data_IF_775500124739
#
_entry.id   IF_775500124739
#
_cell.length_a   1.000
_cell.length_b   1.000
_cell.length_c   1.000
_cell.angle_alpha   90.00
_cell.angle_beta   90.00
_cell.angle_gamma   90.00
#
_symmetry.space_group_name_H-M   'P 1'
#
loop_
_entity.id
_entity.type
_entity.pdbx_description
1 polymer ?
#
# COMPACT_ATOMS: atom_id res chain seq x y z
N UNK A 1 2.08 -10.21 2.02
CA UNK A 1 1.56 -9.04 1.97
C UNK A 1 2.16 -8.34 0.98
N UNK A 2 2.03 -7.40 0.03
CA UNK A 2 2.28 -6.66 -1.03
C UNK A 2 1.93 -5.07 -0.38
N UNK A 3 2.77 -4.14 -0.33
CA UNK A 3 2.45 -2.43 -0.29
C UNK A 3 2.92 -1.84 -1.67
N UNK A 4 2.79 -1.61 -2.51
CA UNK A 4 3.22 -0.47 -3.57
C UNK A 4 2.93 0.70 -3.30
N UNK A 5 4.21 1.56 -2.96
CA UNK A 5 3.82 2.85 -3.14
C UNK A 5 3.45 3.30 -4.48
N UNK A 6 2.39 4.40 -4.19
CA UNK A 6 1.98 4.71 -6.13
C UNK A 6 1.80 6.32 -5.59
N UNK A 7 2.62 6.88 -5.93
CA UNK A 7 2.70 8.57 -5.76
C UNK A 7 2.35 9.09 -7.46
N UNK A 8 1.08 9.65 -7.98
CA UNK A 8 0.54 10.28 -9.05
C UNK A 8 0.89 11.47 -8.88
N UNK A 9 1.98 12.43 -9.53
CA UNK A 9 1.93 13.84 -9.70
C UNK A 9 1.94 14.25 -11.00
N UNK A 10 0.89 15.25 -10.51
CA UNK A 10 0.86 16.34 -11.91
C UNK A 10 -1.14 15.78 -12.28
N UNK A 11 -1.64 16.72 -13.28
CA UNK A 11 -2.41 16.47 -14.06
C UNK A 11 -2.34 15.06 -14.88
N UNK A 12 -3.10 14.12 -14.28
CA UNK A 12 -2.17 13.02 -15.76
C UNK A 12 -2.99 12.49 -16.59
N UNK A 13 -2.96 12.99 -17.62
CA UNK A 13 -4.01 12.88 -18.91
C UNK A 13 -3.30 11.43 -19.84
N UNK A 14 -1.74 11.37 -19.85
CA UNK A 14 -1.46 10.57 -20.71
C UNK A 14 -0.23 9.48 -20.11
N UNK A 15 -0.22 9.78 -18.90
CA UNK A 15 1.32 9.14 -18.00
C UNK A 15 0.16 7.36 -17.74
N UNK A 16 1.60 6.52 -17.23
CA UNK A 16 0.99 5.13 -16.66
C UNK A 16 -0.03 4.95 -15.38
N UNK A 17 -0.98 4.50 -15.57
CA UNK A 17 -1.72 4.38 -14.15
C UNK A 17 -1.36 4.35 -12.91
N UNK A 18 -1.89 5.18 -11.96
CA UNK A 18 -1.45 5.10 -10.99
C UNK A 18 0.41 5.59 -11.06
N UNK A 19 0.79 6.75 -11.26
CA UNK A 19 1.70 7.22 -11.43
C UNK A 19 3.54 6.51 -12.11
N UNK A 20 4.57 6.94 -11.61
CA UNK A 20 5.72 6.67 -12.05
C UNK A 20 6.29 5.70 -11.34
N UNK A 21 5.69 6.13 -9.73
CA UNK A 21 7.05 5.64 -8.41
C UNK A 21 6.97 4.11 -8.64
N UNK A 22 5.95 3.19 -8.99
CA UNK A 22 5.66 2.18 -9.05
C UNK A 22 6.69 1.70 -10.30
N UNK A 23 7.39 1.82 -11.25
CA UNK A 23 7.65 1.74 -12.47
C UNK A 23 9.26 1.79 -12.45
N UNK A 24 9.63 2.37 -11.91
CA UNK A 24 10.85 3.36 -11.72
C UNK A 24 11.68 2.74 -10.46
N UNK A 25 13.39 2.57 -10.70
CA UNK A 25 14.09 1.93 -9.50
C UNK A 25 14.22 2.97 -8.70
N UNK A 26 14.01 2.55 -6.60
CA UNK A 26 14.15 3.38 -6.27
C UNK A 26 15.93 3.49 -5.77
N UNK A 27 16.57 4.43 -5.12
CA UNK A 27 17.82 4.64 -4.42
C UNK A 27 17.52 3.86 -3.19
N UNK A 28 18.80 3.14 -2.37
CA UNK A 28 18.80 2.74 -1.10
C UNK A 28 19.32 3.76 -0.68
N UNK A 29 18.72 4.74 -0.08
CA UNK A 29 19.88 5.58 1.05
C UNK A 29 20.93 5.31 2.24
N UNK A 30 19.57 3.73 2.92
CA UNK A 30 19.72 3.34 4.14
C UNK A 30 19.34 1.68 3.26
N UNK A 31 20.83 1.28 3.40
CA UNK A 31 20.36 -0.29 3.64
C UNK A 31 19.85 -1.01 4.77
N UNK A 32 19.29 -1.95 4.34
CA UNK A 32 18.39 -2.81 5.89
C UNK A 32 19.66 -2.96 6.93
N UNK A 33 19.54 -2.46 8.23
CA UNK A 33 20.03 -2.30 9.08
C UNK A 33 19.23 -2.59 10.66
N UNK A 34 20.23 -3.37 11.41
CA UNK A 34 19.22 -3.63 12.89
C UNK A 34 19.52 -2.65 13.43
N UNK A 35 18.39 -2.08 13.94
CA UNK A 35 18.93 -1.05 15.60
C UNK A 35 18.84 -1.46 16.17
N UNK A 36 19.63 -0.69 17.72
CA UNK A 36 19.81 -1.56 18.51
C UNK A 36 18.20 -1.35 19.57
N UNK A 37 17.20 -1.27 19.19
CA UNK A 37 15.78 -2.00 19.45
C UNK A 37 15.72 -3.60 19.09
N UNK A 38 16.29 -3.69 18.39
CA UNK A 38 16.27 -4.85 17.59
C UNK A 38 15.10 -4.64 16.43
N UNK A 39 14.36 -3.62 15.90
CA UNK A 39 13.92 -3.35 14.68
C UNK A 39 15.02 -3.20 13.61
N UNK A 40 14.22 -3.48 12.72
CA UNK A 40 15.05 -3.02 11.41
C UNK A 40 14.86 -2.05 10.56
N UNK A 41 15.18 -1.62 10.04
CA UNK A 41 15.57 0.02 9.03
C UNK A 41 15.77 -0.47 7.62
N UNK A 42 15.23 0.26 7.15
CA UNK A 42 15.45 0.99 5.16
C UNK A 42 15.07 2.10 4.88
N UNK A 43 15.97 2.85 4.36
CA UNK A 43 15.45 4.38 3.45
C UNK A 43 15.78 3.85 2.08
N UNK A 44 14.44 4.55 1.25
CA UNK A 44 15.09 4.74 -0.09
C UNK A 44 14.29 5.64 -0.68
N UNK A 45 14.69 6.12 -2.02
CA UNK A 45 14.44 7.52 -2.54
C UNK A 45 13.89 7.44 -3.81
N UNK A 46 13.83 8.45 -4.64
CA UNK A 46 13.41 8.87 -5.92
C UNK A 46 13.66 10.66 -5.69
N UNK A 47 14.88 10.79 -6.79
CA UNK A 47 14.53 12.65 -7.19
C UNK A 47 14.24 12.51 -8.93
N UNK A 48 13.81 13.28 -9.26
CA UNK A 48 13.94 13.15 -10.27
C UNK A 48 14.89 13.42 -11.48
N UNK A 49 14.88 12.40 -12.55
CA UNK A 49 15.69 12.61 -13.98
C UNK A 49 15.58 12.67 -14.57
N UNK A 50 16.05 12.16 -15.95
CA UNK A 50 15.45 12.73 -17.59
C UNK A 50 14.53 12.00 -17.95
N UNK A 51 13.86 10.86 -17.28
CA UNK A 51 12.65 9.86 -17.04
C UNK A 51 11.66 10.31 -16.71
N UNK A 52 11.69 10.80 -16.17
CA UNK A 52 10.10 11.14 -14.38
C UNK A 52 10.31 12.70 -15.14
N UNK A 53 10.99 13.57 -15.73
CA UNK A 53 10.89 14.78 -16.14
C UNK A 53 10.59 15.14 -17.63
N UNK A 54 10.37 14.19 -18.34
CA UNK A 54 10.12 13.60 -19.56
C UNK A 54 8.59 13.29 -19.57
N UNK A 55 8.10 12.58 -18.23
CA UNK A 55 6.68 12.84 -18.07
C UNK A 55 5.90 13.62 -17.15
N UNK A 56 6.58 14.51 -16.20
CA UNK A 56 6.12 15.00 -15.96
C UNK A 56 7.48 16.17 -15.23
N UNK A 57 7.41 17.57 -15.54
CA UNK A 57 8.66 18.42 -15.44
C UNK A 57 8.90 18.96 -14.29
N UNK A 58 9.21 18.19 -13.17
CA UNK A 58 9.36 19.07 -11.69
C UNK A 58 10.37 18.47 -11.09
N UNK A 59 11.01 19.22 -10.75
CA UNK A 59 11.65 18.94 -9.63
C UNK A 59 11.26 18.33 -8.21
N UNK A 60 11.85 17.26 -7.31
CA UNK A 60 11.10 16.55 -6.55
C UNK A 60 12.14 15.85 -5.60
N UNK A 61 11.91 14.95 -4.50
CA UNK A 61 12.22 14.10 -3.76
C UNK A 61 11.08 13.39 -3.04
N UNK A 62 10.91 12.05 -3.27
CA UNK A 62 10.49 11.19 -2.99
C UNK A 62 11.20 9.96 -1.66
N UNK A 63 10.58 10.29 -0.66
CA UNK A 63 11.55 9.32 0.56
C UNK A 63 10.71 8.44 0.77
N UNK A 64 10.99 7.07 1.41
CA UNK A 64 10.25 5.78 2.01
C UNK A 64 10.93 4.79 3.22
N UNK A 65 10.62 5.12 4.37
CA UNK A 65 11.20 4.37 5.00
C UNK A 65 10.63 3.47 5.68
N UNK A 66 11.29 2.07 5.60
CA UNK A 66 10.33 1.02 6.35
C UNK A 66 11.29 0.50 7.68
N UNK A 67 10.16 0.60 8.39
CA UNK A 67 10.49 -0.26 10.31
C UNK A 67 9.73 -1.21 9.95
N UNK A 68 10.48 -2.48 9.98
CA UNK A 68 10.00 -4.28 10.56
C UNK A 68 10.24 -3.75 11.93
N UNK A 69 9.09 -4.41 12.82
CA UNK A 69 9.20 -4.45 14.16
C UNK A 69 8.73 -6.28 14.19
N UNK A 70 8.44 -6.69 15.83
CA UNK A 70 8.30 -7.89 16.01
C UNK A 70 6.73 -8.32 15.71
N UNK A 71 5.66 -6.96 15.46
CA UNK A 71 4.33 -7.66 15.16
C UNK A 71 4.06 -6.12 14.47
N UNK A 72 4.66 -5.21 13.91
CA UNK A 72 4.39 -4.01 13.20
C UNK A 72 5.38 -3.51 12.00
N UNK A 73 4.49 -3.22 10.91
CA UNK A 73 5.28 -3.01 10.08
C UNK A 73 4.92 -1.34 9.27
N UNK A 74 6.07 -0.64 9.66
CA UNK A 74 5.91 1.10 9.78
C UNK A 74 6.39 1.28 7.94
N UNK A 75 5.78 2.36 7.70
CA UNK A 75 5.69 2.42 5.92
C UNK A 75 5.74 4.49 6.69
N UNK A 76 6.88 5.15 6.57
CA UNK A 76 6.80 6.54 6.76
C UNK A 76 7.48 7.19 4.62
N UNK A 77 6.32 8.15 4.50
CA UNK A 77 6.53 8.66 3.14
C UNK A 77 6.21 10.26 2.88
N UNK A 78 7.64 10.57 2.48
CA UNK A 78 7.96 12.26 2.22
C UNK A 78 8.04 12.24 1.42
N UNK A 79 7.45 13.52 0.83
CA UNK A 79 7.44 14.18 -0.74
C UNK A 79 7.95 15.86 -0.58
N UNK A 80 9.38 16.06 -1.35
CA UNK A 80 9.82 17.67 -0.77
C UNK A 80 9.82 18.14 -2.25
N UNK A 81 9.47 19.22 -2.19
CA UNK A 81 9.52 20.20 -3.47
C UNK A 81 10.70 21.26 -3.17
N UNK A 82 11.51 20.61 -3.39
CA UNK A 82 13.26 21.55 -3.95
C UNK A 82 13.38 22.78 -4.79
N UNK A 83 12.12 22.88 -5.40
CA UNK A 83 11.75 24.32 -6.35
C UNK A 83 12.05 25.30 -5.54
N UNK A 84 12.25 26.62 -6.37
CA UNK A 84 12.48 27.98 -5.34
C UNK A 84 11.55 28.77 -5.60
N UNK A 85 10.56 28.28 -6.96
CA UNK A 85 9.23 29.06 -7.40
C UNK A 85 8.31 28.52 -7.62
N UNK A 86 8.32 27.06 -8.15
CA UNK A 86 7.16 26.51 -8.69
C UNK A 86 6.60 25.67 -7.58
N UNK A 87 5.09 26.02 -7.39
CA UNK A 87 4.45 25.17 -6.29
C UNK A 87 4.45 23.42 -7.20
N UNK A 88 3.82 22.22 -6.85
CA UNK A 88 3.53 21.54 -7.76
C UNK A 88 2.08 20.49 -6.85
N UNK A 89 1.57 20.08 -7.60
CA UNK A 89 0.50 19.18 -6.93
C UNK A 89 0.64 17.83 -6.75
N UNK A 90 0.29 16.85 -5.85
CA UNK A 90 0.43 15.34 -6.21
C UNK A 90 -0.92 14.58 -5.73
N UNK A 91 -1.21 12.92 -5.96
CA UNK A 91 -1.68 12.36 -5.65
C UNK A 91 -1.12 11.16 -4.71
N UNK A 92 -1.20 10.83 -3.53
CA UNK A 92 -0.27 9.57 -2.81
C UNK A 92 -0.87 8.72 -2.08
N UNK A 93 -0.99 7.75 -2.72
CA UNK A 93 -1.52 6.45 -2.04
C UNK A 93 -0.78 4.76 -1.68
N UNK A 94 -0.85 4.16 -0.48
CA UNK A 94 -0.11 3.56 0.03
C UNK A 94 -0.77 1.50 -0.59
N UNK A 95 -0.75 1.35 -2.09
CA UNK A 95 -1.91 0.26 -2.68
C UNK A 95 -1.51 -1.04 -2.12
N UNK A 96 -2.31 -1.32 -0.72
CA UNK A 96 -1.66 -2.45 0.11
C UNK A 96 -2.64 -3.55 -0.17
N UNK A 97 -1.70 -4.58 -0.44
CA UNK A 97 -2.52 -6.23 -0.84
C UNK A 97 -2.50 -6.94 0.37
N UNK A 98 -4.05 -7.10 1.10
CA UNK A 98 -3.70 -8.02 1.98
C UNK A 98 -4.14 -9.34 1.74
N UNK A 99 -3.52 -10.57 2.03
CA UNK A 99 -3.66 -11.87 2.05
C UNK A 99 -5.00 -11.99 3.05
N UNK A 100 -6.19 -13.07 1.67
CA UNK A 100 -7.21 -13.39 2.41
C UNK A 100 -7.50 -14.49 2.40
N UNK A 101 -7.69 -15.68 3.13
CA UNK A 101 -8.26 -16.86 3.16
C UNK A 101 -9.24 -17.06 1.34
N UNK A 102 -10.36 -15.94 2.17
CA UNK A 102 -11.80 -15.68 1.24
C UNK A 102 -11.68 -13.94 1.68
N UNK A 103 -12.24 -13.56 0.44
CA UNK A 103 -12.76 -11.81 0.54
C UNK A 103 -14.02 -11.88 0.82
N UNK A 104 -15.03 -12.53 0.77
CA UNK A 104 -16.25 -12.65 0.83
C UNK A 104 -16.33 -12.79 2.96
N UNK A 105 -15.45 -13.36 2.64
CA UNK A 105 -15.87 -13.41 4.48
C UNK A 105 -15.01 -12.21 5.24
N UNK A 106 -13.99 -11.16 4.77
CA UNK A 106 -13.47 -9.82 5.47
C UNK A 106 -14.74 -8.90 5.68
N UNK A 107 -14.28 -8.24 6.62
CA UNK A 107 -15.11 -7.32 7.61
C UNK A 107 -14.16 -5.95 7.36
N UNK A 108 -14.26 -4.90 6.93
CA UNK A 108 -13.61 -3.79 7.11
C UNK A 108 -14.18 -2.62 7.96
N UNK A 109 -13.59 -2.18 9.58
CA UNK A 109 -14.03 -1.57 10.37
C UNK A 109 -13.60 -0.13 9.65
N UNK A 110 -14.45 0.91 10.74
CA UNK A 110 -14.15 2.48 10.53
C UNK A 110 -14.80 3.45 8.97
N UNK A 111 -15.69 2.53 8.43
CA UNK A 111 -15.89 3.46 7.09
C UNK A 111 -17.56 3.85 7.22
N UNK A 112 -17.85 3.15 8.18
CA UNK A 112 -19.55 3.33 8.40
C UNK A 112 -19.62 4.93 8.49
N UNK A 113 -20.39 6.13 7.92
CA UNK A 113 -21.41 6.81 7.55
C UNK A 113 -20.27 7.68 6.76
N UNK A 114 -19.37 7.31 6.49
CA UNK A 114 -18.08 8.20 5.62
C UNK A 114 -19.05 7.59 3.76
N UNK A 115 -18.28 8.78 3.53
CA UNK A 115 -18.51 9.38 1.87
C UNK A 115 -18.14 8.83 1.18
N UNK A 116 -18.12 7.82 -0.12
CA UNK A 116 -17.46 7.42 -1.07
C UNK A 116 -17.87 7.96 -2.24
N UNK A 117 -16.52 7.49 -3.32
CA UNK A 117 -16.30 7.39 -4.64
C UNK A 117 -16.62 6.16 -5.57
N UNK A 118 -17.91 5.84 -5.82
CA UNK A 118 -17.37 4.34 -6.76
C UNK A 118 -16.93 4.36 -8.03
N UNK A 119 -16.20 4.05 -8.27
CA UNK A 119 -15.54 3.60 -9.76
C UNK A 119 -16.13 3.03 -10.57
N UNK A 120 -16.77 1.75 -9.90
CA UNK A 120 -17.33 0.56 -11.07
C UNK A 120 -18.78 1.77 -11.52
N UNK A 121 -19.30 2.32 -10.54
CA UNK A 121 -20.78 3.20 -11.02
C UNK A 121 -20.47 4.40 -11.78
N UNK A 122 -19.39 4.61 -12.53
CA UNK A 122 -18.55 6.14 -13.08
C UNK A 122 -18.64 7.40 -11.84
N UNK A 123 -17.77 6.89 -11.19
CA UNK A 123 -17.50 7.57 -9.61
C UNK A 123 -19.24 8.50 -8.89
N UNK A 124 -19.60 7.69 -9.25
CA UNK A 124 -21.35 7.93 -8.40
C UNK A 124 -20.73 7.86 -7.26
N UNK A 125 -21.68 9.02 -6.08
CA UNK A 125 -21.34 9.97 -4.74
C UNK A 125 -22.28 8.18 -3.48
N UNK A 126 -21.86 7.96 -2.86
CA UNK A 126 -22.69 7.50 -1.80
C UNK A 126 -21.97 7.59 -0.25
N UNK A 127 -23.59 7.02 0.74
CA UNK A 127 -22.81 6.97 1.89
C UNK A 127 -22.83 5.86 2.46
N UNK A 128 -21.61 5.20 3.16
CA UNK A 128 -21.91 4.14 3.78
C UNK A 128 -22.81 3.49 4.76
N UNK A 129 -23.82 2.65 4.89
CA UNK A 129 -24.77 2.85 6.00
C UNK A 129 -24.25 1.74 7.08
N UNK A 130 -23.28 0.87 6.38
CA UNK A 130 -22.81 -0.30 7.07
C UNK A 130 -22.19 -0.09 8.18
N UNK A 131 -22.15 -1.03 9.42
CA UNK A 131 -21.67 -0.86 10.56
C UNK A 131 -19.81 -1.54 10.29
N UNK A 132 -19.81 -2.62 9.01
CA UNK A 132 -18.51 -2.97 8.77
C UNK A 132 -18.44 -3.17 7.13
N UNK A 133 -17.77 -2.80 6.51
CA UNK A 133 -17.67 -3.16 4.55
C UNK A 133 -17.43 -4.42 4.80
N UNK A 134 -18.42 -5.23 3.89
CA UNK A 134 -17.90 -6.71 3.20
C UNK A 134 -18.25 -6.54 1.27
N UNK A 135 -17.08 -7.58 0.81
CA UNK A 135 -16.93 -7.04 -0.69
C UNK A 135 -17.39 -8.56 -1.33
N UNK A 136 -18.27 -8.35 -1.95
CA UNK A 136 -18.63 -9.61 -2.66
C UNK A 136 -19.78 -9.56 -4.36
N UNK A 137 -18.51 -8.38 -4.85
CA UNK A 137 -18.67 -7.78 -5.95
C UNK A 137 -17.68 -7.26 -6.63
N UNK A 138 -17.19 -7.13 -7.69
CA UNK A 138 -16.46 -5.95 -8.54
C UNK A 138 -16.27 -4.49 -7.34
N UNK A 139 -14.96 -3.95 -6.68
CA UNK A 139 -15.39 -3.04 -5.89
C UNK A 139 -13.81 -2.60 -6.50
N UNK A 140 -14.19 -0.90 -6.51
CA UNK A 140 -12.92 0.12 -6.41
C UNK A 140 -13.65 1.77 -6.42
N UNK A 141 -13.99 1.86 -4.96
CA UNK A 141 -14.42 2.65 -4.07
C UNK A 141 -13.26 3.82 -3.13
N UNK A 142 -13.22 4.94 -3.58
CA UNK A 142 -12.84 5.69 -2.81
C UNK A 142 -13.87 6.24 -1.51
N UNK A 143 -13.32 6.24 -0.18
CA UNK A 143 -13.59 6.35 1.07
C UNK A 143 -12.54 7.64 1.25
N UNK A 144 -13.79 8.77 1.40
CA UNK A 144 -12.99 9.91 1.58
C UNK A 144 -13.23 10.47 3.41
N UNK A 145 -12.15 10.92 3.78
CA UNK A 145 -11.89 11.50 5.22
C UNK A 145 -12.46 10.61 6.33
N UNK A 146 -11.90 9.42 6.37
CA UNK A 146 -11.49 8.44 6.74
C UNK A 146 -11.34 8.41 8.42
N UNK A 147 -11.73 7.53 9.18
CA UNK A 147 -11.21 7.89 10.64
C UNK A 147 -9.22 6.60 10.20
N UNK A 148 -8.75 7.54 10.92
CA UNK A 148 -7.42 6.95 11.00
C UNK A 148 -6.90 5.82 11.12
N UNK A 149 -8.18 4.78 11.47
CA UNK A 149 -7.62 3.73 12.20
C UNK A 149 -8.87 2.50 11.15
N UNK A 150 -7.94 1.10 10.56
CA UNK A 150 -9.26 0.28 9.85
C UNK A 150 -8.73 -0.78 10.92
N UNK A 151 -10.05 -1.61 10.95
CA UNK A 151 -9.36 -2.99 11.07
C UNK A 151 -10.12 -4.04 10.29
N UNK A 152 -9.21 -4.93 9.53
CA UNK A 152 -9.87 -6.21 8.86
C UNK A 152 -9.33 -7.17 9.80
N UNK A 153 -10.52 -7.73 9.31
CA UNK A 153 -10.76 -9.56 9.83
C UNK A 153 -10.72 -10.16 9.07
N UNK A 154 -10.51 -11.63 9.41
CA UNK A 154 -10.40 -12.41 8.50
C UNK A 154 -9.31 -12.63 7.61
N UNK A 155 -7.90 -12.22 7.78
CA UNK A 155 -6.80 -11.97 7.38
C UNK A 155 -6.27 -13.50 7.44
N UNK A 156 -5.23 -14.01 6.76
CA UNK A 156 -4.79 -14.89 7.28
C UNK A 156 -4.07 -15.90 8.53
N UNK A 157 -4.71 -17.07 8.96
CA UNK A 157 -4.58 -17.57 9.77
C UNK A 157 -5.67 -17.07 11.20
N UNK A 158 -6.68 -16.37 10.39
CA UNK A 158 -7.81 -16.04 11.45
C UNK A 158 -7.60 -14.60 12.16
N UNK A 159 -6.19 -14.08 11.87
CA UNK A 159 -6.24 -13.19 12.25
C UNK A 159 -6.74 -11.49 12.32
N UNK A 160 -6.58 -10.76 13.03
CA UNK A 160 -7.21 -9.62 12.57
C UNK A 160 -5.75 -8.94 12.19
N UNK A 161 -5.58 -7.25 11.05
CA UNK A 161 -5.08 -6.71 10.62
C UNK A 161 -5.52 -5.31 11.06
N UNK A 162 -4.88 -4.26 11.89
CA UNK A 162 -4.77 -3.10 11.58
C UNK A 162 -4.06 -2.24 10.90
N UNK A 163 -5.18 -0.86 9.96
CA UNK A 163 -4.46 -0.10 9.12
C UNK A 163 -4.56 1.20 10.03
N UNK A 164 -3.53 1.35 10.74
CA UNK A 164 -3.54 3.12 11.35
C UNK A 164 -2.40 3.91 10.12
N UNK A 165 -3.06 5.08 10.22
CA UNK A 165 -3.33 6.33 8.64
C UNK A 165 -2.72 7.57 9.30
N UNK A 166 -1.94 8.22 9.01
CA UNK A 166 -1.55 9.40 9.36
C UNK A 166 -1.04 10.29 8.09
N UNK A 167 -2.10 11.49 7.71
CA UNK A 167 -2.07 12.22 7.07
C UNK A 167 -2.40 11.80 5.75
N UNK A 168 -3.31 10.73 5.68
CA UNK A 168 -3.97 10.31 4.51
C UNK A 168 -5.01 10.20 4.85
N UNK A 169 -5.74 11.19 4.06
CA UNK A 169 -7.45 11.06 4.70
C UNK A 169 -7.99 10.03 3.83
N UNK A 170 -7.69 9.59 2.80
CA UNK A 170 -8.60 8.94 1.78
C UNK A 170 -8.74 7.14 2.39
N UNK A 171 -9.58 6.18 2.07
CA UNK A 171 -8.99 5.25 2.15
C UNK A 171 -9.87 4.11 1.00
N UNK A 172 -9.00 3.83 0.55
CA UNK A 172 -9.41 2.81 -1.07
C UNK A 172 -9.33 1.52 -0.72
N UNK A 173 -11.06 0.73 -1.09
CA UNK A 173 -11.24 -0.35 -1.08
C UNK A 173 -11.55 -1.20 -2.39
N UNK A 174 -10.41 -2.33 -2.97
CA UNK A 174 -10.29 -2.70 -3.88
C UNK A 174 -10.68 -4.01 -4.23
N UNK A 175 -11.22 -4.82 -4.93
CA UNK A 175 -10.95 -6.27 -5.40
C UNK A 175 -11.63 -6.21 -6.67
N UNK A 176 -11.16 -6.58 -7.77
CA UNK A 176 -11.12 -6.66 -9.41
C UNK A 176 -12.20 -7.61 -9.03
N UNK A 177 -12.84 -8.98 -8.50
CA UNK A 177 -13.76 -9.81 -8.69
C UNK A 177 -12.96 -10.62 -10.37
N UNK A 178 -14.02 -11.61 -10.38
CA UNK A 178 -13.60 -12.36 -11.61
C UNK A 178 -13.62 -11.88 -13.07
N UNK A 179 -14.38 -10.76 -13.43
CA UNK A 179 -14.04 -10.35 -14.51
C UNK A 179 -13.12 -9.66 -15.23
N UNK A 180 -13.19 -8.59 -13.66
CA UNK A 180 -12.15 -7.96 -14.28
C UNK A 180 -10.43 -8.77 -13.70
N UNK A 181 -10.15 -9.43 -12.97
CA UNK A 181 -9.37 -10.27 -12.89
C UNK A 181 -8.13 -10.58 -13.98
N UNK A 182 -9.38 -11.25 -14.79
CA UNK A 182 -8.88 -11.65 -16.21
C UNK A 182 -8.45 -10.81 -17.08
N UNK A 183 -8.69 -9.80 -16.78
CA UNK A 183 -8.22 -8.73 -17.58
C UNK A 183 -7.03 -7.61 -17.53
N UNK A 184 -6.59 -8.51 -16.10
CA UNK A 184 -5.05 -7.68 -15.37
C UNK A 184 -4.05 -8.92 -16.00
N UNK A 185 -3.03 -8.57 -16.81
CA UNK A 185 -2.22 -8.93 -17.26
C UNK A 185 -0.82 -10.01 -16.73
N UNK A 186 -1.00 -9.34 -15.53
CA UNK A 186 -0.31 -10.22 -14.29
C UNK A 186 -0.86 -10.36 -12.85
N UNK A 187 -2.26 -10.77 -12.89
CA UNK A 187 -3.00 -11.30 -12.15
C UNK A 187 -3.73 -12.67 -12.86
N UNK A 188 -3.50 -13.52 -11.60
CA UNK A 188 -4.26 -14.89 -11.85
C UNK A 188 -5.53 -14.90 -11.91
N UNK A 189 -6.60 -15.15 -13.05
CA UNK A 189 -8.04 -15.83 -12.70
C UNK A 189 -8.66 -15.87 -11.63
N UNK A 190 -8.26 -16.67 -10.62
CA UNK A 190 -8.21 -17.45 -10.05
C UNK A 190 -8.16 -16.52 -7.89
N UNK A 191 -7.32 -15.46 -8.55
CA UNK A 191 -6.39 -15.09 -7.35
C UNK A 191 -7.61 -13.66 -6.30
N UNK A 192 -8.31 -13.18 -7.17
CA UNK A 192 -9.09 -12.26 -6.17
C UNK A 192 -9.77 -13.00 -5.18
N UNK A 193 -10.25 -13.94 -5.12
CA UNK A 193 -11.12 -14.24 -3.68
C UNK A 193 -9.97 -13.95 -2.72
N UNK A 194 -8.61 -14.49 -2.68
CA UNK A 194 -7.42 -14.99 -2.04
C UNK A 194 -6.99 -13.32 -1.49
N UNK A 195 -7.77 -12.16 -1.53
CA UNK A 195 -6.63 -10.73 -1.75
C UNK A 195 -7.75 -9.53 -1.58
N UNK A 196 -7.23 -8.55 -0.55
CA UNK A 196 -8.84 -7.14 -0.85
C UNK A 196 -7.43 -6.13 -0.53
N UNK A 197 -7.62 -5.19 -1.49
CA UNK A 197 -6.40 -3.69 -1.44
C UNK A 197 -7.57 -3.03 -0.40
N UNK A 198 -7.12 -2.85 0.82
CA UNK A 198 -7.28 -1.55 1.92
C UNK A 198 -6.52 -0.17 1.68
N UNK A 199 -6.63 0.65 1.07
CA UNK A 199 -4.85 1.08 0.42
C UNK A 199 -4.92 2.55 1.65
N UNK A 200 -4.45 3.36 2.28
CA UNK A 200 -4.35 4.83 2.80
C UNK A 200 -3.75 5.84 1.68
N UNK A 201 -4.44 6.83 1.49
CA UNK A 201 -4.18 7.48 0.59
C UNK A 201 -4.67 9.26 0.53
N UNK A 202 -4.22 10.17 -0.24
CA UNK A 202 -4.92 11.37 -0.47
C UNK A 202 -4.87 11.49 -1.86
N UNK A 203 -5.56 10.90 -2.10
CA UNK A 203 -6.51 11.16 -3.65
C UNK A 203 -7.91 11.02 -4.34
N UNK A 204 -8.65 11.58 -3.20
CA UNK A 204 -9.66 12.14 -3.58
C UNK A 204 -9.53 13.65 -3.87
N UNK A 205 -8.32 14.55 -3.47
CA UNK A 205 -8.13 15.47 -3.73
C UNK A 205 -6.52 15.65 -3.87
N UNK A 206 -6.01 16.38 -4.69
CA UNK A 206 -4.46 16.23 -4.67
C UNK A 206 -4.18 17.13 -3.32
N UNK A 207 -2.74 16.79 -2.78
CA UNK A 207 -1.67 17.53 -1.89
C UNK A 207 -1.36 18.15 -2.99
N UNK A 208 -1.02 20.12 -2.33
CA UNK A 208 -0.50 20.75 -3.17
C UNK A 208 0.78 21.18 -2.25
N UNK A 209 2.16 21.02 -2.70
CA UNK A 209 3.63 21.22 -2.12
C UNK A 209 3.88 22.77 -2.67
N UNK A 210 4.52 23.82 -1.89
CA UNK A 210 5.30 24.82 -1.71
C UNK A 210 6.39 24.82 -2.56
N UNK A 211 7.14 25.33 -2.65
CA UNK A 211 8.52 25.50 -2.63
C UNK A 211 9.76 25.97 -1.71
N UNK A 212 10.05 24.93 -1.25
CA UNK A 212 10.91 24.39 -0.57
C UNK A 212 9.88 23.58 0.48
N UNK A 213 8.79 23.09 0.71
CA UNK A 213 7.87 23.09 1.96
C UNK A 213 8.11 20.95 1.35
N UNK A 214 7.72 20.63 2.36
CA UNK A 214 7.55 18.84 2.65
C UNK A 214 6.27 18.61 3.03
N UNK A 215 5.86 17.02 2.68
CA UNK A 215 4.86 16.62 2.62
C UNK A 215 4.96 14.85 3.53
N UNK A 216 4.87 14.91 4.62
CA UNK A 216 5.15 13.41 5.46
C UNK A 216 3.42 13.24 5.68
N UNK A 217 3.83 11.35 5.58
CA UNK A 217 2.29 10.07 5.94
C UNK A 217 3.05 9.49 6.07
N UNK A 218 2.01 8.59 7.10
CA UNK A 218 2.57 7.41 7.39
C UNK A 218 1.39 6.14 7.41
N UNK A 219 1.73 4.74 7.36
CA UNK A 219 0.78 3.97 7.67
C UNK A 219 1.93 2.77 8.75
N UNK A 220 0.98 2.21 9.69
CA UNK A 220 1.11 1.01 10.34
C UNK A 220 0.50 -0.25 9.83
N UNK A 221 0.82 -1.00 10.02
CA UNK A 221 0.43 -2.35 9.62
C UNK A 221 0.47 -3.47 11.13
N UNK A 222 -0.62 -3.45 11.74
CA UNK A 222 0.04 -4.49 12.88
C UNK A 222 -1.19 -5.91 13.19
N UNK A 223 -0.22 -6.67 13.10
CA UNK A 223 -1.12 -7.81 13.22
C UNK A 223 -1.51 -8.13 14.94
N UNK A 224 -2.50 -9.00 14.98
CA UNK A 224 -2.51 -9.53 16.39
C UNK A 224 -3.72 -10.81 16.36
N UNK A 225 -3.55 -11.82 17.07
CA UNK A 225 -4.73 -13.01 17.02
C UNK A 225 -5.88 -12.78 18.32
N UNK A 226 -6.85 -12.61 17.73
CA UNK A 226 -7.64 -12.96 18.90
C UNK A 226 -7.08 -13.96 20.35
N UNK A 227 -6.76 -13.10 21.12
CA UNK A 227 -7.04 -13.92 22.98
C UNK A 227 -8.05 -14.49 22.81
N UNK A 228 -8.22 -15.77 22.78
CA UNK A 228 -9.91 -16.17 23.25
C UNK A 228 -10.11 -16.41 24.85
N UNK A 229 -10.91 -15.65 25.51
CA UNK A 229 -11.00 -15.27 26.61
C UNK A 229 -11.55 -16.61 27.04
N UNK A 230 -10.47 -17.72 27.11
CA UNK A 230 -11.24 -18.97 27.82
C UNK A 230 -11.46 -18.19 29.46
N UNK A 231 -13.13 -18.83 28.95
CA UNK A 231 -13.64 -19.48 30.12
C UNK A 231 -13.56 -20.24 31.27
N UNK A 232 -11.78 -20.78 31.60
CA UNK A 232 -11.79 -21.76 32.75
C UNK A 232 -10.23 -21.49 33.27
N UNK A 233 -10.33 -21.37 34.11
CA UNK A 233 -9.15 -21.44 35.11
C UNK A 233 -8.84 -22.60 35.35
N UNK A 234 -7.57 -23.15 35.09
CA UNK A 234 -6.34 -23.75 35.24
C UNK A 234 -5.29 -23.20 35.27
N UNK A 235 -4.24 -23.73 36.66
CA UNK A 235 -2.56 -22.47 36.64
C UNK A 235 -2.09 -23.97 36.02
N UNK A 236 -1.05 -23.70 35.02
CA UNK A 236 0.28 -24.45 34.98
C UNK A 236 1.01 -23.74 34.20
N UNK A 237 1.77 -23.37 35.73
CA UNK A 237 3.56 -22.80 35.10
C UNK A 237 3.61 -23.93 34.42
N UNK A 238 4.79 -23.42 33.05
CA UNK A 238 5.74 -24.28 32.26
C UNK A 238 6.74 -23.30 31.82
N UNK A 239 7.82 -23.14 32.28
CA UNK A 239 8.48 -22.02 31.85
C UNK A 239 9.98 -22.95 30.99
N UNK A 240 10.06 -22.62 29.82
CA UNK A 240 11.14 -23.02 29.04
C UNK A 240 11.48 -21.66 27.97
N UNK A 241 12.27 -20.66 28.65
CA UNK A 241 13.31 -20.61 27.69
C UNK A 241 13.64 -21.47 26.48
N UNK A 242 12.93 -20.90 25.07
CA UNK A 242 13.88 -21.88 24.00
C UNK A 242 14.65 -20.47 23.56
N UNK A 243 16.33 -20.48 23.42
CA UNK A 243 16.70 -19.62 22.82
C UNK A 243 16.63 -19.27 21.52
N UNK A 244 15.92 -18.26 20.59
CA UNK A 244 15.42 -18.39 18.95
C UNK A 244 16.31 -17.28 18.51
N UNK A 245 17.60 -17.93 18.09
CA UNK A 245 18.53 -17.48 16.96
C UNK A 245 17.61 -17.86 15.13
N UNK A 246 16.70 -18.16 15.57
CA UNK A 246 15.47 -18.17 14.06
C UNK A 246 15.10 -17.10 13.88
N UNK A 247 14.38 -16.10 14.98
CA UNK A 247 14.01 -14.93 14.84
C UNK A 247 14.54 -13.95 14.03
N UNK A 248 15.91 -13.83 13.67
CA UNK A 248 16.28 -12.31 13.30
C UNK A 248 16.75 -12.99 11.49
N UNK A 249 16.85 -14.17 11.00
CA UNK A 249 16.50 -14.95 9.38
C UNK A 249 15.22 -14.42 8.87
N UNK A 250 14.35 -14.92 9.72
CA UNK A 250 12.81 -14.70 9.10
C UNK A 250 12.60 -13.03 9.13
N UNK A 251 12.95 -12.55 10.12
CA UNK A 251 13.00 -10.82 9.82
C UNK A 251 13.46 -10.38 8.89
N UNK A 252 14.65 -10.62 8.78
CA UNK A 252 15.37 -10.01 7.36
C UNK A 252 14.56 -10.74 6.02
N UNK A 253 14.27 -11.97 6.11
CA UNK A 253 13.26 -12.89 5.42
C UNK A 253 12.17 -11.96 4.72
N UNK A 254 11.50 -11.60 5.53
CA UNK A 254 10.35 -11.21 5.93
C UNK A 254 10.23 -9.50 5.05
N UNK A 255 11.36 -9.13 5.25
CA UNK A 255 11.79 -7.45 4.59
C UNK A 255 12.47 -7.67 3.12
N UNK A 256 12.96 -8.90 2.62
CA UNK A 256 13.48 -9.12 2.03
C UNK A 256 12.75 -9.78 0.78
N UNK A 257 11.16 -9.96 1.12
CA UNK A 257 10.29 -10.27 0.36
C UNK A 257 9.43 -9.14 0.18
N UNK A 258 9.45 -8.17 1.35
CA UNK A 258 8.76 -6.64 1.08
C UNK A 258 9.39 -6.39 -0.29
N UNK A 259 10.77 -6.26 0.04
CA UNK A 259 11.75 -5.67 -1.08
C UNK A 259 11.61 -6.48 -2.53
N UNK A 260 11.63 -7.69 -2.31
CA UNK A 260 11.48 -8.66 -3.52
C UNK A 260 10.00 -8.30 -4.19
N UNK A 261 9.17 -8.30 -3.20
CA UNK A 261 7.96 -7.52 -4.17
C UNK A 261 8.01 -6.20 -4.56
N UNK A 262 8.56 -5.24 -3.71
CA UNK A 262 8.77 -4.06 -4.37
C UNK A 262 9.33 -4.30 -6.03
N UNK A 263 10.57 -5.56 -5.88
CA UNK A 263 10.97 -5.22 -7.43
C UNK A 263 10.32 -5.62 -8.43
N UNK A 264 9.71 -7.36 -8.13
CA UNK A 264 8.86 -8.29 -9.09
C UNK A 264 7.85 -7.21 -10.23
N UNK A 265 7.25 -6.26 -9.46
CA UNK A 265 6.28 -5.21 -10.03
C UNK A 265 7.03 -4.28 -10.64
N UNK A 266 8.03 -4.02 -10.65
CA UNK A 266 8.83 -2.96 -11.20
C UNK A 266 9.29 -3.78 -12.41
N UNK A 267 9.70 -5.57 -12.76
CA UNK A 267 10.04 -6.32 -13.49
C UNK A 267 8.80 -6.53 -14.74
N UNK A 268 8.10 -7.31 -13.89
CA UNK A 268 6.74 -7.16 -15.09
C UNK A 268 6.26 -6.61 -16.14
N UNK A 269 6.22 -4.86 -15.96
CA UNK A 269 5.91 -3.65 -16.52
C UNK A 269 7.07 -3.46 -17.49
N UNK A 270 8.56 -3.52 -17.39
CA UNK A 270 9.61 -3.86 -17.88
C UNK A 270 9.35 -5.11 -19.24
N UNK A 271 9.09 -5.81 -18.96
CA UNK A 271 8.59 -6.93 -20.00
C UNK A 271 7.06 -6.61 -21.21
N UNK A 272 6.15 -6.43 -20.51
CA UNK A 272 4.94 -5.89 -21.27
C UNK A 272 4.97 -4.65 -22.26
N UNK A 273 6.32 -3.83 -22.11
CA UNK A 273 6.65 -2.36 -22.93
C UNK A 273 8.04 -2.51 -23.93
N UNK A 274 8.58 -3.47 -23.98
CA UNK A 274 9.54 -3.91 -25.24
C UNK A 274 8.54 -4.98 -26.16
N UNK A 275 7.20 -5.53 -25.95
CA UNK A 275 6.76 -6.21 -26.36
C UNK A 275 5.62 -4.98 -27.28
N UNK A 276 5.20 -3.83 -26.90
CA UNK A 276 4.30 -2.86 -27.31
C UNK A 276 5.34 -1.99 -28.18
N UNK A 277 6.42 -1.50 -28.14
CA UNK A 277 6.75 -0.39 -28.88
C UNK A 277 7.78 -1.43 -30.16
N UNK A 278 7.93 -2.13 -30.21
CA UNK A 278 8.48 -3.32 -31.49
C UNK A 278 7.28 -3.65 -32.66
N UNK A 279 6.04 -3.68 -32.10
CA UNK A 279 4.70 -3.88 -33.18
C UNK A 279 3.85 -2.22 -34.00
N UNK A 280 4.85 -1.50 -33.71
CA UNK A 280 4.69 -0.05 -34.31
C UNK A 280 5.30 0.38 -35.33
N UNK A 281 6.49 -0.06 -35.71
CA UNK A 281 7.45 0.11 -36.90
C UNK A 281 7.71 -0.59 -37.42
N UNK A 282 6.34 -0.97 -38.56
CA UNK A 282 6.31 -1.70 -39.91
C UNK A 282 5.13 -2.10 -40.31
N UNK A 283 4.44 -0.81 -40.99
CA UNK A 283 3.32 -1.02 -42.26
C UNK A 283 3.30 0.64 -42.47
#
# INVERSE_FOLDING_TARGET
>A
MHVISTAQFGTWTYGPPHGFARIIRWNVEKTPERLPSGDIEAIFSIMDNEFTRSLWNSQFRLTYRLILREKELHFNIGVYNPSREDPFSFNLLLHTYFKVPDVRRCQITGLHGCTFLDKVTDNQIYQEGRDVVTVCEWTDRIYQNTQPEHIITNVVSGRKMRVQKYNFPDTVVWNPWQEKARDIPDFGDDEFPNMICVESGHVSSPVVLLPGTAFEASQILQQWKLRMRSSTIHRYVDRRESTDQASSVEKLDGLLEALRNIYRIACSWQATKCDSLGAKQSR
#
